data_IF_828143017756
#
_entry.id   IF_828143017756
#
_cell.length_a   1.000
_cell.length_b   1.000
_cell.length_c   1.000
_cell.angle_alpha   90.00
_cell.angle_beta   90.00
_cell.angle_gamma   90.00
#
_symmetry.space_group_name_H-M   'P 1'
#
loop_
_entity.id
_entity.type
_entity.pdbx_description
1 polymer ?
#
# COMPACT_ATOMS: atom_id res chain seq x y z
N UNK A 1 42.46 36.21 -18.95
CA UNK A 1 42.40 34.66 -18.46
C UNK A 1 40.55 34.39 -18.31
N UNK A 2 40.53 33.79 -19.78
CA UNK A 2 38.74 33.65 -19.37
C UNK A 2 39.07 32.12 -18.39
N UNK A 3 38.38 32.42 -17.11
CA UNK A 3 38.73 30.98 -16.42
C UNK A 3 37.23 30.89 -16.17
N UNK A 4 36.58 29.30 -16.13
CA UNK A 4 35.94 28.66 -16.02
C UNK A 4 36.53 27.98 -14.46
N UNK A 5 35.24 28.14 -13.48
CA UNK A 5 35.79 27.82 -11.81
C UNK A 5 34.57 26.96 -11.98
N UNK A 6 34.89 26.17 -11.34
CA UNK A 6 33.41 24.57 -11.07
C UNK A 6 33.82 23.94 -9.95
N UNK A 7 32.67 23.44 -9.30
CA UNK A 7 32.80 22.90 -8.06
C UNK A 7 31.78 21.27 -8.21
N UNK A 8 32.28 20.25 -7.45
CA UNK A 8 31.34 19.54 -7.00
C UNK A 8 30.66 19.17 -6.02
N UNK A 9 29.57 18.67 -5.95
CA UNK A 9 28.88 18.44 -5.02
C UNK A 9 28.06 16.85 -4.47
N UNK A 10 28.26 16.73 -3.75
CA UNK A 10 27.35 15.29 -3.06
C UNK A 10 26.39 15.69 -2.38
N UNK A 11 25.21 15.76 -1.97
CA UNK A 11 24.01 15.32 -1.02
C UNK A 11 23.47 14.29 -0.70
N UNK A 12 22.68 14.14 0.45
CA UNK A 12 21.93 13.50 1.09
C UNK A 12 20.65 13.99 1.73
N UNK A 13 19.28 13.89 1.06
CA UNK A 13 18.21 14.23 1.66
C UNK A 13 17.25 12.80 1.66
N UNK A 14 16.32 13.20 2.78
CA UNK A 14 14.91 12.33 2.45
C UNK A 14 13.66 13.66 2.07
N UNK A 15 13.32 13.15 1.31
CA UNK A 15 12.30 13.96 0.13
C UNK A 15 10.84 13.69 0.74
N UNK A 16 10.86 12.49 1.31
CA UNK A 16 9.70 12.23 2.53
C UNK A 16 9.72 11.80 3.16
N UNK A 17 9.13 11.53 4.36
CA UNK A 17 8.77 10.47 5.67
C UNK A 17 7.17 10.53 5.74
N UNK A 18 7.06 9.39 5.69
CA UNK A 18 5.25 8.41 6.19
C UNK A 18 5.81 8.25 7.24
N UNK A 19 4.71 9.22 8.09
CA UNK A 19 4.01 8.35 9.74
C UNK A 19 2.80 8.81 9.89
N UNK A 20 1.60 7.97 9.17
CA UNK A 20 0.33 8.54 9.00
C UNK A 20 -0.29 7.32 9.94
N UNK A 21 -0.90 6.81 11.22
CA UNK A 21 -1.21 5.89 12.06
C UNK A 21 -3.14 6.66 11.78
N UNK A 22 -3.75 5.90 11.27
CA UNK A 22 -5.50 6.14 11.59
C UNK A 22 -6.05 4.91 12.25
N UNK A 23 -6.60 5.49 13.63
CA UNK A 23 -7.35 4.35 14.35
C UNK A 23 -8.81 4.70 14.36
N UNK A 24 -9.78 3.96 13.86
CA UNK A 24 -11.09 4.04 14.01
C UNK A 24 -12.04 2.80 14.91
N UNK A 25 -12.80 2.92 15.66
CA UNK A 25 -13.42 2.55 15.92
C UNK A 25 -15.28 2.89 16.30
N UNK A 26 -15.59 2.05 16.30
CA UNK A 26 -17.59 2.60 16.63
C UNK A 26 -18.19 1.41 16.41
N UNK A 27 -19.89 1.69 16.41
CA UNK A 27 -20.80 1.04 15.98
C UNK A 27 -21.43 1.20 15.03
N UNK A 28 -21.43 -0.20 14.02
CA UNK A 28 -22.46 0.15 12.87
C UNK A 28 -23.62 -0.92 13.07
N UNK A 29 -24.68 -0.13 12.65
CA UNK A 29 -25.85 -1.30 12.93
C UNK A 29 -26.33 -1.45 11.60
N UNK A 30 -25.51 -0.88 10.54
CA UNK A 30 -26.30 -1.20 8.93
C UNK A 30 -25.32 -1.84 8.08
N UNK A 31 -24.10 -2.24 8.33
CA UNK A 31 -23.62 -2.79 7.29
C UNK A 31 -22.18 -3.28 7.97
N UNK A 32 -21.65 -4.67 7.78
CA UNK A 32 -20.55 -5.46 8.09
C UNK A 32 -19.38 -5.60 6.92
N UNK A 33 -18.25 -5.11 7.49
CA UNK A 33 -16.90 -5.14 5.86
C UNK A 33 -17.48 -6.52 4.98
N UNK A 34 -17.89 -7.89 5.64
CA UNK A 34 -18.67 -9.17 4.76
C UNK A 34 -19.51 -8.62 4.10
N UNK A 35 -20.11 -7.78 3.85
CA UNK A 35 -21.28 -7.46 2.94
C UNK A 35 -20.20 -7.05 1.49
N UNK A 36 -19.20 -6.00 2.05
CA UNK A 36 -17.87 -5.83 1.09
C UNK A 36 -17.73 -7.24 0.14
N UNK A 37 -17.06 -8.01 0.78
CA UNK A 37 -16.71 -9.12 0.40
C UNK A 37 -17.49 -10.46 -0.39
N UNK A 38 -19.41 -10.29 -0.12
CA UNK A 38 -20.11 -10.63 -0.09
C UNK A 38 -20.42 -10.24 -1.91
N UNK A 39 -20.58 -8.94 -2.20
CA UNK A 39 -20.60 -7.82 -3.20
C UNK A 39 -19.42 -8.23 -4.00
N UNK A 40 -17.79 -8.09 -3.35
CA UNK A 40 -16.85 -8.84 -5.04
C UNK A 40 -17.09 -10.21 -5.03
N UNK A 41 -17.23 -10.94 -4.38
CA UNK A 41 -17.23 -12.75 -4.78
C UNK A 41 -18.55 -12.80 -5.95
N UNK A 42 -19.79 -11.99 -5.63
CA UNK A 42 -21.15 -11.79 -6.49
C UNK A 42 -20.30 -10.91 -7.89
N UNK A 43 -19.83 -10.02 -8.13
CA UNK A 43 -19.45 -8.72 -8.68
C UNK A 43 -18.23 -9.76 -9.92
N UNK A 44 -17.41 -10.78 -9.41
CA UNK A 44 -16.65 -11.94 -9.70
C UNK A 44 -17.13 -12.79 -10.58
N UNK A 45 -18.41 -13.29 -10.29
CA UNK A 45 -19.64 -14.46 -10.68
C UNK A 45 -18.93 -15.52 -9.44
N UNK A 46 -18.48 -15.48 -8.71
CA UNK A 46 -17.77 -16.60 -8.21
C UNK A 46 -18.90 -17.93 -7.53
N UNK A 47 -18.46 -18.73 -7.37
CA UNK A 47 -19.47 -19.78 -6.96
C UNK A 47 -18.32 -20.25 -5.84
N UNK A 48 -19.09 -21.46 -5.17
CA UNK A 48 -17.98 -21.64 -3.97
C UNK A 48 -17.13 -22.63 -4.16
N UNK A 49 -17.93 -23.68 -5.42
CA UNK A 49 -16.21 -24.27 -6.30
C UNK A 49 -14.99 -23.37 -7.02
N UNK A 50 -15.33 -22.36 -7.43
CA UNK A 50 -14.46 -21.32 -8.28
C UNK A 50 -13.63 -20.76 -6.64
N UNK A 51 -14.03 -20.40 -5.58
CA UNK A 51 -13.03 -19.97 -4.27
C UNK A 51 -12.34 -21.26 -3.19
N UNK A 52 -13.46 -22.22 -3.67
CA UNK A 52 -12.32 -23.43 -2.99
C UNK A 52 -10.92 -23.67 -4.59
N UNK A 53 -10.90 -23.38 -5.55
CA UNK A 53 -10.00 -23.13 -6.76
C UNK A 53 -9.01 -21.92 -6.27
N UNK A 54 -9.71 -21.21 -5.41
CA UNK A 54 -8.43 -20.12 -5.27
C UNK A 54 -8.01 -20.36 -3.88
N UNK A 55 -8.30 -21.13 -3.33
CA UNK A 55 -7.30 -21.90 -2.09
C UNK A 55 -6.60 -23.18 -1.86
N UNK A 56 -5.87 -22.92 -1.61
CA UNK A 56 -4.30 -23.79 -0.95
C UNK A 56 -4.18 -24.42 0.74
N UNK A 57 -4.61 -25.88 0.63
CA UNK A 57 -5.63 -26.02 1.79
C UNK A 57 -3.70 -26.62 2.42
N UNK A 58 -2.60 -26.80 1.67
CA UNK A 58 -1.07 -27.49 2.00
C UNK A 58 -0.70 -26.14 3.04
N UNK A 59 -0.63 -24.71 2.30
CA UNK A 59 -0.02 -23.62 2.97
C UNK A 59 -1.11 -23.13 3.30
N UNK A 60 -2.57 -23.35 3.55
CA UNK A 60 -3.50 -22.50 3.88
C UNK A 60 -3.67 -21.26 3.78
N UNK A 61 -3.19 -20.97 2.35
CA UNK A 61 -3.25 -19.88 1.71
C UNK A 61 -4.57 -19.46 0.45
N UNK A 62 -5.09 -18.64 0.27
CA UNK A 62 -5.77 -17.98 -0.31
C UNK A 62 -5.90 -16.99 -1.41
N UNK A 63 -5.86 -16.83 -3.09
CA UNK A 63 -5.65 -15.76 -3.72
C UNK A 63 -6.32 -14.51 -3.96
N UNK A 64 -7.67 -14.50 -3.04
CA UNK A 64 -8.65 -13.73 -2.71
C UNK A 64 -9.24 -13.55 -0.84
N UNK A 65 -9.40 -12.39 -0.89
CA UNK A 65 -10.07 -12.06 0.71
C UNK A 65 -11.37 -12.89 0.67
N UNK A 66 -12.11 -13.06 -0.75
CA UNK A 66 -13.10 -13.52 -0.95
C UNK A 66 -13.20 -14.92 -0.85
N UNK A 67 -11.74 -15.87 -1.22
CA UNK A 67 -12.11 -17.17 -1.12
C UNK A 67 -11.85 -17.58 0.78
N UNK A 68 -10.59 -16.21 1.13
CA UNK A 68 -10.78 -16.78 2.97
C UNK A 68 -11.54 -16.64 3.46
N UNK A 69 -12.60 -15.68 3.27
CA UNK A 69 -13.55 -15.35 3.77
C UNK A 69 -14.44 -16.66 3.84
N UNK A 70 -14.80 -17.00 2.65
CA UNK A 70 -15.65 -18.14 2.56
C UNK A 70 -14.71 -19.56 3.07
N UNK A 71 -13.45 -19.93 2.77
CA UNK A 71 -12.64 -20.86 3.79
C UNK A 71 -12.73 -20.65 5.37
N UNK A 72 -13.14 -19.65 6.04
CA UNK A 72 -13.23 -19.13 6.77
C UNK A 72 -14.83 -19.26 7.56
N UNK A 73 -15.75 -19.31 6.66
CA UNK A 73 -17.11 -20.01 7.12
C UNK A 73 -17.64 -18.12 7.28
N UNK A 74 -17.20 -17.33 6.98
CA UNK A 74 -17.86 -15.74 7.31
C UNK A 74 -19.05 -15.30 6.07
N UNK A 75 -18.50 -16.24 4.68
CA UNK A 75 -19.72 -15.69 3.92
C UNK A 75 -19.58 -17.19 3.06
N UNK A 76 -21.00 -17.36 2.67
CA UNK A 76 -21.55 -18.66 2.02
C UNK A 76 -22.05 -18.36 0.34
N UNK A 77 -21.90 -19.26 -0.22
CA UNK A 77 -22.87 -19.47 -1.41
C UNK A 77 -24.22 -19.70 -1.28
N UNK A 78 -24.94 -19.29 -2.09
CA UNK A 78 -26.56 -19.60 -1.79
C UNK A 78 -26.95 -21.19 -2.14
N UNK A 79 -27.33 -21.85 -1.05
CA UNK A 79 -27.41 -23.14 -1.34
C UNK A 79 -28.13 -23.67 -2.44
N UNK A 80 -28.81 -22.64 -3.08
CA UNK A 80 -30.10 -22.94 -4.54
C UNK A 80 -28.79 -23.43 -5.64
N UNK A 81 -28.16 -22.38 -5.71
CA UNK A 81 -27.72 -21.44 -7.14
C UNK A 81 -25.93 -22.20 -7.28
N UNK A 82 -25.32 -22.24 -5.85
CA UNK A 82 -23.80 -23.00 -5.60
C UNK A 82 -23.02 -21.61 -5.59
N UNK A 83 -23.84 -20.27 -5.90
CA UNK A 83 -22.45 -19.27 -6.17
C UNK A 83 -23.46 -17.84 -5.56
N UNK A 84 -23.56 -17.02 -6.06
CA UNK A 84 -24.44 -16.06 -5.79
C UNK A 84 -25.72 -15.66 -5.62
N UNK A 85 -26.38 -15.13 -4.70
CA UNK A 85 -25.89 -14.46 -4.25
C UNK A 85 -25.38 -15.33 -2.90
N UNK A 86 -24.19 -14.44 -2.36
CA UNK A 86 -23.85 -14.67 -1.04
C UNK A 86 -24.14 -14.09 0.18
N UNK A 87 -24.31 -15.06 1.47
CA UNK A 87 -24.74 -14.80 2.20
C UNK A 87 -23.44 -15.03 3.49
N UNK A 88 -23.76 -13.48 4.19
CA UNK A 88 -23.10 -13.91 5.40
C UNK A 88 -23.22 -15.04 6.91
N UNK A 89 -22.54 -15.60 6.95
CA UNK A 89 -22.68 -16.85 7.63
C UNK A 89 -23.55 -16.77 9.52
N UNK A 90 -23.46 -15.40 9.79
CA UNK A 90 -24.19 -14.40 10.36
C UNK A 90 -25.51 -13.61 9.92
N UNK A 91 -26.45 -13.66 10.12
CA UNK A 91 -27.38 -12.24 9.60
C UNK A 91 -26.62 -11.05 10.31
N UNK A 92 -27.04 -11.18 11.63
CA UNK A 92 -26.61 -10.11 12.50
C UNK A 92 -25.21 -9.43 11.84
N UNK A 93 -25.43 -8.10 12.74
CA UNK A 93 -24.86 -7.45 12.61
C UNK A 93 -23.54 -6.81 13.51
N UNK A 94 -22.06 -6.74 13.16
CA UNK A 94 -21.58 -6.68 14.32
C UNK A 94 -21.58 -5.39 15.04
N UNK A 95 -21.28 -5.61 16.72
CA UNK A 95 -21.56 -4.51 17.56
C UNK A 95 -20.30 -4.21 18.01
N UNK A 96 -19.55 -3.88 17.03
CA UNK A 96 -18.24 -3.16 17.21
C UNK A 96 -17.22 -3.86 15.80
N UNK A 97 -17.03 -2.62 15.65
CA UNK A 97 -16.04 -2.40 14.65
C UNK A 97 -14.78 -1.82 14.88
N UNK A 98 -13.61 -2.06 14.17
CA UNK A 98 -12.44 -1.34 14.91
C UNK A 98 -11.34 -1.53 13.60
N UNK A 99 -10.81 -0.25 13.03
CA UNK A 99 -9.93 -0.50 11.96
C UNK A 99 -9.07 0.42 12.31
N UNK A 100 -7.62 0.07 11.61
CA UNK A 100 -6.34 0.53 11.88
C UNK A 100 -5.55 0.28 10.68
N UNK A 101 -5.06 1.94 10.45
CA UNK A 101 -4.32 1.88 9.07
C UNK A 101 -2.62 2.82 10.02
N UNK A 102 -1.96 1.82 9.26
CA UNK A 102 -0.82 2.84 9.26
C UNK A 102 0.41 2.72 7.94
N UNK A 103 1.05 3.44 7.31
CA UNK A 103 2.07 4.57 6.27
C UNK A 103 2.83 4.75 6.90
N UNK A 104 3.79 4.01 6.88
CA UNK A 104 5.50 4.08 6.95
C UNK A 104 6.20 4.03 5.88
N UNK A 105 7.41 4.60 6.39
CA UNK A 105 8.55 4.74 4.91
C UNK A 105 9.29 6.19 5.26
N UNK A 106 10.24 6.16 4.10
CA UNK A 106 10.29 6.94 3.11
C UNK A 106 11.04 6.97 2.16
N UNK A 107 11.15 8.24 1.33
CA UNK A 107 12.26 8.22 -0.17
C UNK A 107 13.29 9.56 0.41
N UNK A 108 14.40 8.61 -0.58
CA UNK A 108 15.68 9.28 0.72
C UNK A 108 16.01 9.20 -0.97
N UNK A 109 17.37 10.28 -1.00
CA UNK A 109 17.72 10.64 -2.42
C UNK A 109 19.44 11.37 -1.99
N UNK A 110 20.20 10.56 -3.09
CA UNK A 110 21.65 10.85 -3.14
C UNK A 110 21.60 11.75 -4.24
N UNK A 111 22.26 12.54 -4.72
CA UNK A 111 22.60 13.92 -5.28
C UNK A 111 23.89 14.21 -5.49
N UNK A 112 24.28 13.75 -7.18
CA UNK A 112 25.70 14.00 -7.38
C UNK A 112 25.61 15.39 -8.59
N UNK A 113 26.35 16.24 -8.15
CA UNK A 113 25.89 17.37 -8.93
C UNK A 113 27.51 18.13 -9.37
N UNK A 114 27.79 18.78 -10.65
CA UNK A 114 28.39 19.47 -10.81
C UNK A 114 27.99 20.85 -11.41
N UNK A 115 28.58 21.61 -10.82
CA UNK A 115 28.66 23.17 -11.24
C UNK A 115 29.45 23.47 -11.79
N UNK A 116 29.32 24.75 -12.89
CA UNK A 116 30.27 25.89 -13.66
C UNK A 116 30.19 26.90 -13.50
N UNK A 117 31.10 28.09 -13.43
CA UNK A 117 30.87 30.01 -13.61
C UNK A 117 31.92 29.88 -14.71
N UNK A 118 31.08 30.96 -15.70
CA UNK A 118 32.08 31.48 -16.55
C UNK A 118 31.95 33.34 -16.37
N UNK A 119 32.95 33.57 -15.77
CA UNK A 119 33.42 34.89 -15.67
C UNK A 119 32.26 35.59 -14.99
N UNK A 120 31.69 34.85 -13.92
CA UNK A 120 31.09 35.61 -12.40
C UNK A 120 29.27 36.06 -13.43
N UNK A 121 29.12 35.35 -14.80
CA UNK A 121 27.68 35.27 -15.75
C UNK A 121 27.46 34.84 -15.86
N UNK A 122 27.89 33.58 -16.05
CA UNK A 122 26.71 32.21 -16.88
C UNK A 122 27.65 31.18 -15.89
N UNK A 123 26.16 30.53 -15.42
CA UNK A 123 26.63 29.19 -14.30
C UNK A 123 25.55 28.32 -15.18
N UNK A 124 26.39 27.07 -15.08
CA UNK A 124 25.48 25.77 -15.43
C UNK A 124 25.94 24.79 -14.22
N UNK A 125 24.74 23.99 -14.43
CA UNK A 125 24.89 22.82 -13.05
C UNK A 125 24.33 21.29 -14.20
N UNK A 126 24.62 20.47 -13.43
CA UNK A 126 24.34 19.14 -14.05
C UNK A 126 24.18 18.40 -12.52
N UNK A 127 22.92 17.99 -12.42
CA UNK A 127 22.51 17.18 -11.26
C UNK A 127 22.34 15.23 -11.22
N UNK A 128 22.58 14.46 -10.75
CA UNK A 128 22.36 12.73 -11.09
C UNK A 128 21.57 12.71 -9.60
N UNK A 129 20.54 12.20 -9.75
CA UNK A 129 19.96 12.14 -8.02
C UNK A 129 19.67 10.70 -8.38
N UNK A 130 19.95 9.67 -7.34
CA UNK A 130 19.57 8.61 -7.01
C UNK A 130 18.50 8.48 -5.46
N UNK A 131 17.21 7.85 -6.07
CA UNK A 131 16.12 7.73 -5.29
C UNK A 131 16.34 6.49 -5.44
N UNK A 132 16.09 6.02 -3.55
CA UNK A 132 15.32 4.77 -2.89
C UNK A 132 13.87 4.96 -2.09
N UNK A 133 13.23 4.15 -2.70
CA UNK A 133 12.00 4.45 -1.76
C UNK A 133 11.67 2.91 -1.07
N UNK A 134 11.09 2.92 -0.10
CA UNK A 134 11.06 1.99 0.91
C UNK A 134 9.63 2.26 1.90
N UNK A 135 8.19 1.91 1.45
CA UNK A 135 7.71 2.51 2.40
C UNK A 135 6.64 0.74 2.76
N UNK A 136 6.04 0.94 4.10
CA UNK A 136 4.82 -0.29 4.94
C UNK A 136 3.58 0.02 4.52
N UNK A 137 2.50 -0.50 4.20
CA UNK A 137 1.69 0.18 4.81
C UNK A 137 0.77 -1.14 5.18
N UNK A 138 0.50 -1.03 6.50
CA UNK A 138 -0.40 -1.64 7.26
C UNK A 138 -1.61 -1.33 7.39
N UNK A 139 -3.00 -2.29 7.09
CA UNK A 139 -4.13 -2.07 7.73
C UNK A 139 -4.67 -3.32 8.32
N UNK A 140 -5.40 -3.10 9.17
CA UNK A 140 -6.17 -4.00 10.38
C UNK A 140 -8.05 -3.56 10.31
N UNK A 141 -8.32 -4.44 10.49
CA UNK A 141 -9.82 -4.45 10.34
C UNK A 141 -10.39 -5.36 11.59
N UNK A 142 -10.93 -5.26 12.55
CA UNK A 142 -11.86 -6.33 13.05
C UNK A 142 -13.18 -5.89 13.58
N UNK A 143 -14.01 -6.72 13.63
CA UNK A 143 -15.33 -6.65 13.83
C UNK A 143 -15.83 -7.41 14.92
N UNK A 144 -16.59 -7.36 15.92
CA UNK A 144 -17.53 -8.46 17.24
C UNK A 144 -18.65 -8.59 16.83
N UNK A 145 -18.83 -9.67 16.90
CA UNK A 145 -20.54 -9.67 16.81
C UNK A 145 -21.06 -10.19 18.21
N UNK A 146 -22.26 -9.91 19.05
CA UNK A 146 -23.44 -10.53 19.92
C UNK A 146 -22.40 -11.80 20.09
N UNK A 147 -22.11 -11.94 21.80
CA UNK A 147 -21.61 -13.45 22.67
C UNK A 147 -22.02 -14.62 22.51
N UNK A 148 -23.08 -14.53 22.13
CA UNK A 148 -24.06 -15.44 22.11
C UNK A 148 -23.86 -16.71 20.67
N UNK A 149 -23.03 -16.14 19.99
CA UNK A 149 -22.92 -16.36 18.29
C UNK A 149 -21.72 -17.47 18.50
N UNK A 150 -21.84 -18.34 17.80
CA UNK A 150 -20.75 -18.80 17.00
C UNK A 150 -19.11 -18.57 16.56
N UNK A 151 -19.63 -17.73 15.84
CA UNK A 151 -18.76 -17.22 15.21
C UNK A 151 -18.79 -14.90 16.12
N UNK A 152 -17.71 -15.27 17.08
CA UNK A 152 -17.70 -14.13 18.11
C UNK A 152 -16.83 -12.78 17.28
N UNK A 153 -16.24 -13.06 16.52
CA UNK A 153 -15.84 -12.02 15.46
C UNK A 153 -14.64 -12.58 14.64
N UNK A 154 -14.15 -11.64 13.88
CA UNK A 154 -12.97 -11.98 12.66
C UNK A 154 -12.73 -10.75 12.56
N UNK A 155 -11.04 -10.76 12.31
CA UNK A 155 -10.16 -9.43 11.83
C UNK A 155 -8.92 -9.66 10.65
N UNK A 156 -9.02 -9.08 9.56
CA UNK A 156 -7.84 -9.32 8.45
C UNK A 156 -6.83 -7.79 8.79
N UNK A 157 -5.87 -8.38 8.73
CA UNK A 157 -4.68 -8.23 9.13
C UNK A 157 -4.10 -7.93 7.16
N UNK A 158 -3.35 -6.77 7.23
CA UNK A 158 -2.95 -6.70 5.34
C UNK A 158 -1.61 -5.79 5.76
N UNK A 159 -0.40 -5.95 5.06
CA UNK A 159 0.91 -5.31 5.04
C UNK A 159 1.22 -5.28 3.36
N UNK A 160 1.09 -4.28 3.28
CA UNK A 160 2.28 -3.91 1.50
C UNK A 160 3.11 -3.29 1.70
N UNK A 161 4.23 -4.11 1.70
CA UNK A 161 5.62 -3.42 1.45
C UNK A 161 6.08 -3.35 -0.14
N UNK A 162 6.73 -1.97 -0.15
CA UNK A 162 6.68 -1.23 -1.42
C UNK A 162 8.02 -0.48 -1.80
N UNK A 163 9.28 -1.29 -2.00
CA UNK A 163 10.47 -0.64 -2.10
C UNK A 163 11.16 -0.61 -4.00
N UNK A 164 11.80 0.37 -4.03
CA UNK A 164 12.36 0.67 -5.17
C UNK A 164 13.39 1.44 -5.47
N UNK A 165 14.21 1.74 -6.56
CA UNK A 165 15.41 2.52 -6.77
C UNK A 165 15.14 3.00 -7.77
N UNK A 166 15.42 4.43 -8.18
CA UNK A 166 15.03 4.90 -9.06
C UNK A 166 16.68 6.21 -9.48
N UNK A 167 16.57 6.75 -10.75
CA UNK A 167 17.61 7.87 -11.34
C UNK A 167 16.58 8.86 -11.74
N UNK A 168 16.92 10.06 -11.35
CA UNK A 168 16.54 11.70 -12.74
C UNK A 168 17.90 11.90 -12.93
N UNK A 169 17.77 13.00 -13.51
CA UNK A 169 18.56 13.80 -13.94
C UNK A 169 18.27 15.68 -14.24
N UNK A 170 19.21 16.29 -13.50
CA UNK A 170 18.49 17.66 -13.67
C UNK A 170 19.53 18.70 -14.41
N UNK A 171 19.31 19.41 -14.81
CA UNK A 171 20.04 20.51 -15.53
C UNK A 171 19.74 21.98 -15.28
N UNK A 172 20.54 23.01 -15.02
CA UNK A 172 20.25 24.23 -14.48
C UNK A 172 21.21 24.83 -15.74
N UNK A 173 20.51 26.13 -16.01
CA UNK A 173 21.67 27.41 -16.50
C UNK A 173 21.11 28.65 -15.56
N UNK A 174 21.79 29.73 -15.12
CA UNK A 174 21.58 30.96 -14.39
C UNK A 174 22.59 32.03 -15.51
N UNK A 175 21.73 32.99 -15.84
CA UNK A 175 22.65 34.42 -16.63
C UNK A 175 22.51 35.63 -15.93
N UNK A 176 23.13 36.07 -15.72
CA UNK A 176 23.40 37.38 -14.75
C UNK A 176 23.11 38.63 -15.92
N UNK A 177 22.08 39.10 -16.39
CA UNK A 177 22.47 40.45 -16.89
C UNK A 177 22.47 41.28 -16.87
N UNK A 178 22.26 41.95 -15.82
CA UNK A 178 22.63 43.03 -14.59
C UNK A 178 23.00 42.82 -13.87
N UNK A 179 24.32 43.22 -12.73
CA UNK A 179 24.13 43.24 -11.65
C UNK A 179 23.29 43.01 -10.45
N UNK A 180 21.98 43.40 -10.81
CA UNK A 180 20.68 43.57 -9.92
C UNK A 180 19.62 42.13 -10.04
N UNK A 181 20.00 41.77 -11.61
CA UNK A 181 18.91 40.90 -12.89
C UNK A 181 19.85 39.63 -12.94
N UNK A 182 18.89 38.75 -12.35
CA UNK A 182 19.18 37.18 -12.91
C UNK A 182 18.30 36.79 -13.65
N UNK A 183 18.57 35.49 -14.48
CA UNK A 183 17.37 34.68 -14.94
C UNK A 183 18.28 33.74 -14.98
N UNK A 184 17.02 32.25 -14.59
CA UNK A 184 17.16 30.78 -14.29
C UNK A 184 16.97 29.91 -14.81
N UNK A 185 16.96 29.20 -15.37
CA UNK A 185 16.08 28.44 -16.10
C UNK A 185 16.49 26.68 -15.41
N UNK A 186 16.12 26.09 -14.99
CA UNK A 186 15.98 24.47 -14.56
C UNK A 186 14.98 23.60 -15.19
N UNK A 187 15.63 22.32 -15.46
CA UNK A 187 15.09 21.22 -15.92
C UNK A 187 15.26 19.79 -15.27
N UNK A 188 14.20 19.11 -15.34
CA UNK A 188 14.62 18.02 -14.59
C UNK A 188 13.67 16.81 -15.03
N UNK A 189 14.04 15.51 -15.17
CA UNK A 189 13.91 14.39 -15.37
C UNK A 189 12.03 13.66 -14.64
N UNK A 190 11.50 13.57 -14.65
CA UNK A 190 10.81 12.64 -13.88
C UNK A 190 11.57 11.45 -13.37
N UNK A 191 11.56 11.07 -12.32
CA UNK A 191 12.35 9.86 -11.18
C UNK A 191 11.67 8.68 -12.58
N UNK A 192 13.12 8.03 -12.79
CA UNK A 192 12.61 6.29 -13.45
C UNK A 192 12.91 5.83 -12.31
N UNK A 193 12.22 4.72 -11.91
CA UNK A 193 12.02 3.66 -10.57
C UNK A 193 12.55 2.73 -11.64
N UNK A 194 13.56 1.55 -11.54
CA UNK A 194 13.63 0.24 -12.08
C UNK A 194 13.81 -0.80 -10.47
N UNK A 195 13.28 -2.07 -10.80
CA UNK A 195 12.81 -2.65 -9.91
C UNK A 195 12.42 -2.53 -8.91
N UNK A 196 10.65 -1.94 -8.80
CA UNK A 196 9.62 -1.35 -7.88
C UNK A 196 9.34 -2.95 -7.47
N UNK A 197 9.25 -3.22 -6.69
CA UNK A 197 8.94 -4.59 -5.35
C UNK A 197 7.62 -3.70 -4.77
N UNK A 198 6.85 -5.06 -4.89
CA UNK A 198 5.60 -5.19 -3.93
C UNK A 198 5.67 -6.79 -3.35
N UNK A 199 5.54 -6.09 -2.47
CA UNK A 199 5.30 -7.71 -1.55
C UNK A 199 3.86 -7.17 -0.73
N UNK A 200 3.15 -8.30 -0.54
CA UNK A 200 1.58 -8.48 -0.49
C UNK A 200 1.40 -9.30 0.65
N UNK A 201 0.96 -9.33 1.80
CA UNK A 201 0.35 -10.39 3.03
C UNK A 201 -0.54 -9.72 3.58
N UNK A 202 -1.39 -11.13 3.41
CA UNK A 202 -2.90 -10.55 4.59
C UNK A 202 -2.49 -11.89 5.05
N UNK A 203 -3.79 -11.79 6.14
CA UNK A 203 -4.13 -12.71 7.08
C UNK A 203 -5.56 -12.65 7.50
N UNK A 204 -6.93 -13.01 7.04
CA UNK A 204 -7.96 -13.20 7.78
C UNK A 204 -8.25 -14.14 8.76
N UNK A 205 -8.23 -14.09 9.93
CA UNK A 205 -8.87 -14.73 11.55
C UNK A 205 -10.34 -14.61 11.73
N UNK A 206 -10.97 -15.41 11.95
CA UNK A 206 -12.07 -16.18 12.61
C UNK A 206 -12.01 -16.12 14.01
N UNK A 207 -12.39 -15.53 14.75
CA UNK A 207 -13.12 -15.97 16.02
C UNK A 207 -13.94 -16.49 16.52
N UNK A 208 -13.80 -18.09 16.78
CA UNK A 208 -14.92 -18.88 17.25
C UNK A 208 -14.60 -19.43 18.33
N UNK A 209 -16.05 -19.11 18.67
CA UNK A 209 -16.29 -19.56 20.52
C UNK A 209 -15.70 -20.94 21.03
N UNK A 210 -15.40 -22.11 19.78
CA UNK A 210 -15.33 -22.88 20.53
C UNK A 210 -13.84 -23.92 20.20
N UNK A 211 -13.07 -23.22 19.34
CA UNK A 211 -12.47 -24.08 18.41
C UNK A 211 -11.22 -22.92 17.77
N UNK A 212 -10.30 -23.18 18.35
CA UNK A 212 -8.79 -22.39 17.94
C UNK A 212 -9.08 -22.79 16.56
N UNK A 213 -9.48 -22.03 15.58
CA UNK A 213 -8.92 -21.61 14.22
C UNK A 213 -7.78 -21.12 13.72
N UNK A 214 -7.27 -21.86 13.09
CA UNK A 214 -5.78 -21.16 12.71
C UNK A 214 -6.75 -20.09 11.05
N UNK A 215 -6.23 -19.21 11.13
CA UNK A 215 -6.48 -18.25 9.87
C UNK A 215 -5.87 -18.38 8.55
N UNK A 216 -6.51 -17.94 8.03
CA UNK A 216 -6.14 -18.37 6.52
C UNK A 216 -4.85 -16.70 6.02
N UNK A 217 -4.20 -17.55 5.42
CA UNK A 217 -3.17 -16.67 4.32
C UNK A 217 -3.73 -16.05 3.23
N UNK A 218 -3.22 -14.57 3.01
CA UNK A 218 -4.25 -13.51 1.50
C UNK A 218 -2.94 -13.91 0.88
N UNK A 219 -1.78 -14.55 -0.05
CA UNK A 219 -0.85 -13.94 -1.07
C UNK A 219 -1.11 -13.61 -2.26
N UNK A 220 -0.22 -12.68 -2.60
CA UNK A 220 -0.11 -11.81 -4.32
C UNK A 220 1.29 -11.50 -4.26
#
# INVERSE_FOLDING_TARGET
SSSWRGAFGIGYSRQVVLSQPLAIQGTNNRSSYLDYLIQKAGDKGATGASLDDEYDSYYNTADSREAAAYQSYLINPNAQTGGAPFERYLPNLPTEQTGYADNSGSVAQWDISYGAAYQDRFYVGLGVHFSKLNTTMTQRWEESFPSNNFVAGWGLEEQLNTSGSGIAVSLGAIYKVKPNLRVALNIQTPTYYDQLVEQYAGKLTPQISSIPVTGGYITR
#
